data_IF_849904191974
#
_entry.id   IF_849904191974
#
_cell.length_a   1.000
_cell.length_b   1.000
_cell.length_c   1.000
_cell.angle_alpha   90.00
_cell.angle_beta   90.00
_cell.angle_gamma   90.00
#
_symmetry.space_group_name_H-M   'P 1'
#
loop_
_entity.id
_entity.type
_entity.pdbx_description
1 polymer ?
#
# COMPACT_ATOMS: atom_id res chain seq x y z
N UNK A 1 -15.50 -10.73 -9.25
CA UNK A 1 -17.17 -10.39 -8.98
C UNK A 1 -16.56 -9.76 -7.39
N UNK A 2 -17.18 -8.27 -7.20
CA UNK A 2 -16.44 -7.38 -6.62
C UNK A 2 -18.18 -6.93 -5.93
N UNK A 3 -18.53 -7.16 -4.82
CA UNK A 3 -19.45 -6.70 -4.64
C UNK A 3 -19.13 -5.35 -2.89
N UNK A 4 -20.43 -4.40 -3.26
CA UNK A 4 -20.50 -3.49 -1.85
C UNK A 4 -18.96 -2.45 -2.28
N UNK A 5 -18.20 -2.18 -3.28
CA UNK A 5 -17.52 -1.73 -3.74
C UNK A 5 -18.02 0.13 -4.36
N UNK A 6 -17.08 0.68 -4.17
CA UNK A 6 -17.41 2.44 -4.13
C UNK A 6 -16.99 2.78 -5.81
N UNK A 7 -16.04 1.88 -6.75
CA UNK A 7 -15.48 1.50 -7.19
C UNK A 7 -14.87 0.20 -7.75
N UNK A 8 -14.25 0.91 -9.30
CA UNK A 8 -13.93 -0.71 -9.74
C UNK A 8 -12.55 -0.23 -11.22
N UNK A 9 -11.81 -1.37 -10.98
CA UNK A 9 -10.35 -1.38 -11.99
C UNK A 9 -10.59 -2.45 -11.91
N UNK A 10 -9.98 -2.78 -13.34
CA UNK A 10 -8.87 -3.79 -13.77
C UNK A 10 -8.20 -4.09 -14.67
N UNK A 11 -6.85 -5.21 -14.84
CA UNK A 11 -6.20 -4.73 -15.92
C UNK A 11 -5.90 -6.22 -16.93
N UNK A 12 -5.31 -5.92 -17.48
CA UNK A 12 -5.23 -7.52 -18.55
C UNK A 12 -3.67 -7.08 -19.33
N UNK A 13 -2.96 -8.42 -19.21
CA UNK A 13 -1.65 -7.89 -19.64
C UNK A 13 -1.38 -9.13 -20.13
N UNK A 14 -0.70 -9.55 -21.37
CA UNK A 14 -0.01 -11.40 -22.05
C UNK A 14 1.26 -11.54 -20.78
N UNK A 15 2.06 -10.50 -20.56
CA UNK A 15 3.15 -10.56 -20.08
C UNK A 15 3.23 -10.58 -18.52
N UNK A 16 1.68 -10.56 -17.81
CA UNK A 16 1.55 -10.78 -16.18
C UNK A 16 1.99 -12.70 -15.94
N UNK A 17 3.31 -12.07 -15.30
CA UNK A 17 3.43 -13.10 -14.15
C UNK A 17 2.55 -13.42 -12.86
N UNK A 18 1.76 -14.16 -12.69
CA UNK A 18 0.92 -14.43 -11.54
C UNK A 18 1.62 -14.76 -10.47
N UNK A 19 1.88 -14.36 -9.18
CA UNK A 19 2.02 -14.86 -7.91
C UNK A 19 0.76 -14.53 -7.10
N UNK A 20 0.82 -15.90 -6.11
CA UNK A 20 -0.33 -15.68 -5.11
C UNK A 20 -0.33 -16.46 -3.91
N UNK A 21 -0.96 -15.88 -2.50
CA UNK A 21 -0.57 -16.73 -1.30
C UNK A 21 -1.73 -15.98 -0.52
N UNK A 22 -2.02 -17.69 0.27
CA UNK A 22 -3.39 -17.51 1.47
C UNK A 22 -3.08 -16.65 2.36
N UNK A 23 -3.58 -16.05 2.83
CA UNK A 23 -3.49 -15.28 4.22
C UNK A 23 -4.83 -15.66 4.97
N UNK A 24 -4.54 -15.79 6.64
CA UNK A 24 -5.36 -16.24 7.35
C UNK A 24 -5.67 -14.65 8.58
N UNK A 25 -7.15 -14.71 7.73
CA UNK A 25 -7.54 -13.45 8.27
C UNK A 25 -8.66 -13.73 9.23
N UNK A 26 -9.03 -13.26 10.70
CA UNK A 26 -10.24 -14.02 11.29
C UNK A 26 -10.08 -15.50 10.83
N UNK A 27 -12.08 -15.54 10.68
CA UNK A 27 -11.92 -17.25 10.49
C UNK A 27 -11.56 -17.55 8.84
N UNK A 28 -11.58 -17.06 8.31
CA UNK A 28 -11.84 -17.17 6.34
C UNK A 28 -9.89 -17.34 5.82
N UNK A 29 -9.84 -17.49 4.64
CA UNK A 29 -8.43 -17.39 4.30
C UNK A 29 -8.89 -15.89 2.79
N UNK A 30 -7.98 -15.48 2.99
CA UNK A 30 -8.07 -13.66 1.76
C UNK A 30 -6.57 -14.11 1.63
N UNK A 31 -6.98 -14.03 -0.28
CA UNK A 31 -5.72 -14.62 -1.06
C UNK A 31 -5.28 -12.91 -1.51
N UNK A 32 -3.92 -12.43 -1.39
CA UNK A 32 -2.68 -11.77 -1.53
C UNK A 32 -2.11 -12.71 -2.93
N UNK A 33 -2.47 -11.13 -3.76
CA UNK A 33 -1.76 -11.76 -5.51
C UNK A 33 -0.95 -10.28 -5.63
N UNK A 34 -0.47 -10.95 -6.73
CA UNK A 34 0.29 -9.96 -7.49
C UNK A 34 0.47 -10.30 -8.87
N UNK A 35 0.20 -9.58 -9.59
CA UNK A 35 0.35 -9.13 -11.16
C UNK A 35 1.58 -8.56 -11.64
N UNK A 36 2.51 -8.92 -12.65
CA UNK A 36 3.64 -8.22 -12.72
C UNK A 36 4.33 -8.72 -14.32
N UNK A 37 5.12 -7.95 -15.16
CA UNK A 37 5.97 -8.65 -16.18
C UNK A 37 7.40 -9.00 -15.44
N UNK A 38 7.81 -10.16 -16.21
CA UNK A 38 9.30 -10.20 -16.19
C UNK A 38 10.22 -8.84 -15.76
N UNK A 39 10.00 -7.94 -16.76
CA UNK A 39 11.03 -6.74 -16.16
C UNK A 39 11.24 -6.64 -14.87
N UNK A 40 10.11 -6.29 -13.70
CA UNK A 40 9.75 -6.17 -12.67
C UNK A 40 10.22 -7.28 -11.78
N UNK A 41 10.83 -8.48 -12.15
CA UNK A 41 12.02 -9.37 -11.11
C UNK A 41 13.24 -8.87 -11.27
N UNK A 42 14.24 -9.19 -10.27
CA UNK A 42 13.49 -10.07 -9.39
C UNK A 42 13.06 -9.27 -8.18
N UNK A 43 12.70 -8.29 -8.22
CA UNK A 43 11.59 -7.67 -7.12
C UNK A 43 10.14 -7.84 -6.83
N UNK A 44 9.61 -7.59 -7.54
CA UNK A 44 8.02 -8.13 -7.48
C UNK A 44 7.88 -9.57 -6.99
N UNK A 45 8.51 -10.61 -7.77
CA UNK A 45 8.79 -12.16 -7.33
C UNK A 45 9.24 -12.23 -5.98
N UNK A 46 10.20 -11.48 -5.62
CA UNK A 46 10.74 -11.32 -3.70
C UNK A 46 9.69 -11.05 -2.66
N UNK A 47 9.05 -9.56 -2.91
CA UNK A 47 8.69 -8.79 -2.05
C UNK A 47 6.96 -8.27 -2.61
N UNK A 48 6.23 -8.56 -3.39
CA UNK A 48 5.06 -7.97 -4.21
C UNK A 48 4.20 -8.62 -3.16
N UNK A 49 4.12 -9.81 -3.49
CA UNK A 49 2.68 -10.54 -2.98
C UNK A 49 3.12 -10.61 -1.26
N UNK A 50 4.02 -10.74 -0.70
CA UNK A 50 4.34 -10.79 0.29
C UNK A 50 4.01 -9.37 1.38
N UNK A 51 3.82 -8.48 0.73
CA UNK A 51 4.03 -7.35 1.32
C UNK A 51 2.35 -6.84 1.15
N UNK A 52 1.76 -7.49 0.14
CA UNK A 52 0.20 -7.59 0.46
C UNK A 52 0.12 -8.45 1.64
N UNK A 53 0.16 -9.36 1.64
CA UNK A 53 0.36 -10.65 2.81
C UNK A 53 0.49 -9.65 4.47
N UNK A 54 1.58 -9.01 4.20
CA UNK A 54 1.59 -8.46 5.26
C UNK A 54 0.88 -7.56 5.96
N UNK A 55 0.57 -6.33 5.06
CA UNK A 55 -0.29 -5.35 5.04
C UNK A 55 -2.03 -6.12 5.70
N UNK A 56 -2.26 -6.94 4.63
CA UNK A 56 -3.28 -7.54 5.49
C UNK A 56 -3.67 -7.89 6.22
N UNK A 57 -2.19 -8.60 7.18
CA UNK A 57 -2.11 -9.01 8.70
C UNK A 57 -2.09 -8.01 9.78
N UNK A 58 -1.35 -7.14 9.29
CA UNK A 58 -1.03 -5.61 9.87
C UNK A 58 -2.20 -4.53 10.11
N UNK A 59 -2.79 -4.40 9.45
CA UNK A 59 -3.90 -3.54 9.14
C UNK A 59 -5.23 -4.26 9.81
N UNK A 60 -5.07 -5.41 9.80
CA UNK A 60 -5.96 -6.52 9.83
C UNK A 60 -6.41 -6.32 11.67
N UNK A 61 -5.04 -6.57 12.25
CA UNK A 61 -4.57 -6.25 13.68
C UNK A 61 -4.96 -5.30 14.30
N UNK A 62 -4.74 -3.88 13.48
CA UNK A 62 -4.69 -2.71 14.26
C UNK A 62 -6.10 -1.99 13.90
N UNK A 63 -7.34 -2.19 12.92
CA UNK A 63 -8.64 -1.65 12.74
C UNK A 63 -9.61 -2.78 13.13
N UNK A 64 -9.47 -3.90 12.03
CA UNK A 64 -10.72 -4.73 11.58
C UNK A 64 -10.33 -5.82 10.19
N UNK A 65 -11.12 -6.78 10.34
CA UNK A 65 -10.33 -7.96 9.74
C UNK A 65 -10.74 -7.51 7.83
N UNK A 66 -9.55 -7.59 6.83
CA UNK A 66 -9.92 -7.69 5.97
C UNK A 66 -11.32 -8.06 5.20
N UNK A 67 -12.13 -7.41 4.85
CA UNK A 67 -13.56 -8.14 4.45
C UNK A 67 -13.88 -8.60 2.87
N UNK A 68 -12.75 -8.32 2.34
CA UNK A 68 -12.87 -8.73 1.13
C UNK A 68 -12.36 -10.28 0.74
N UNK A 69 -12.51 -10.86 -0.81
CA UNK A 69 -11.81 -11.81 -0.69
C UNK A 69 -10.61 -12.19 -1.32
N UNK A 70 -9.42 -10.62 -1.71
CA UNK A 70 -8.71 -11.22 -2.42
C UNK A 70 -8.05 -9.56 -2.13
N UNK A 71 -6.93 -9.48 -2.33
CA UNK A 71 -5.97 -8.03 -2.48
C UNK A 71 -4.83 -8.37 -3.66
N UNK A 72 -4.73 -7.53 -4.51
CA UNK A 72 -4.07 -7.48 -5.65
C UNK A 72 -3.24 -6.07 -5.72
N UNK A 73 -1.95 -6.87 -5.70
CA UNK A 73 -0.80 -5.88 -6.23
C UNK A 73 -0.98 -5.80 -8.02
N UNK A 74 -1.09 -5.21 -8.63
CA UNK A 74 -0.18 -4.76 -9.98
C UNK A 74 0.65 -3.85 -10.38
N UNK A 75 2.22 -4.58 -10.86
CA UNK A 75 3.19 -3.31 -11.30
C UNK A 75 2.08 -2.55 -12.77
N UNK A 76 3.06 -1.42 -12.32
CA UNK A 76 2.05 -0.25 -12.83
C UNK A 76 3.45 1.09 -12.67
N UNK A 77 3.14 2.19 -13.18
CA UNK A 77 3.62 3.46 -13.57
C UNK A 77 3.51 4.58 -11.66
N UNK A 78 2.27 3.94 -11.15
CA UNK A 78 2.39 4.81 -10.24
C UNK A 78 1.94 4.23 -9.11
N UNK A 79 1.70 4.89 -7.60
CA UNK A 79 0.02 4.40 -6.97
C UNK A 79 -0.94 4.81 -7.10
N UNK A 80 -1.69 3.38 -6.72
CA UNK A 80 -3.04 4.13 -7.33
C UNK A 80 -3.91 2.46 -6.32
N UNK A 81 -4.93 3.69 -5.86
CA UNK A 81 -5.70 2.18 -4.87
C UNK A 81 -7.04 2.24 -5.68
N UNK A 82 -7.66 1.03 -5.22
CA UNK A 82 -9.25 0.83 -5.90
C UNK A 82 -9.58 -0.10 -4.87
N UNK A 83 -10.97 -0.90 -4.81
CA UNK A 83 -11.27 -1.78 -3.93
C UNK A 83 -10.61 -3.15 -4.17
N UNK A 84 -9.82 -3.57 -3.59
CA UNK A 84 -9.15 -5.49 -3.84
C UNK A 84 -8.08 -5.38 -4.63
N UNK A 85 -7.86 -4.06 -5.50
CA UNK A 85 -6.79 -4.42 -6.53
C UNK A 85 -6.32 -2.76 -6.64
N UNK A 86 -4.54 -2.93 -6.46
CA UNK A 86 -4.06 -1.63 -6.65
C UNK A 86 -2.74 -1.92 -7.48
N UNK A 87 -2.20 -0.58 -8.52
CA UNK A 87 -1.04 -0.33 -8.65
C UNK A 87 -0.04 0.03 -8.45
N UNK A 88 1.57 -0.30 -8.36
CA UNK A 88 2.37 0.19 -8.03
C UNK A 88 3.55 0.16 -8.60
N UNK A 89 4.48 1.20 -8.16
CA UNK A 89 5.71 1.18 -9.33
C UNK A 89 6.60 0.87 -7.95
N UNK A 90 7.32 -0.15 -9.13
CA UNK A 90 8.95 -0.57 -8.61
C UNK A 90 9.38 -1.43 -9.96
N UNK A 91 10.55 -0.91 -10.01
CA UNK A 91 11.40 -1.65 -11.24
C UNK A 91 12.70 -1.65 -10.64
N UNK A 92 13.26 -2.97 -10.75
CA UNK A 92 14.70 -2.88 -10.92
C UNK A 92 15.92 -2.39 -12.19
N UNK A 93 16.98 -2.22 -11.98
CA UNK A 93 17.57 -1.96 -13.12
C UNK A 93 17.61 -2.91 -14.00
N UNK A 94 17.90 -3.03 -15.59
CA UNK A 94 17.90 -3.23 -17.02
C UNK A 94 18.44 -4.66 -16.45
N UNK A 95 19.67 -4.85 -15.46
CA UNK A 95 20.52 -6.19 -15.43
C UNK A 95 20.03 -6.89 -14.25
N UNK A 96 18.58 -6.51 -13.90
CA UNK A 96 18.01 -6.89 -12.54
C UNK A 96 18.60 -6.82 -11.35
N UNK A 97 19.85 -5.71 -11.06
CA UNK A 97 19.95 -4.85 -9.82
C UNK A 97 19.14 -4.28 -9.22
N UNK A 98 19.23 -3.38 -7.82
CA UNK A 98 18.52 -2.68 -7.39
C UNK A 98 19.21 -2.26 -6.22
N UNK A 99 18.80 -1.13 -5.47
CA UNK A 99 19.62 -0.63 -4.26
C UNK A 99 18.04 -0.63 -3.74
N UNK A 100 18.81 -0.73 -2.33
CA UNK A 100 17.74 -0.75 -0.56
C UNK A 100 16.59 0.43 -0.88
N UNK A 101 16.88 1.46 -1.24
CA UNK A 101 15.75 2.59 -1.35
C UNK A 101 14.73 2.37 -2.32
N UNK A 102 15.47 1.38 -3.75
CA UNK A 102 14.09 0.78 -4.66
C UNK A 102 13.35 -0.35 -3.97
N UNK A 103 14.09 -1.12 -3.07
CA UNK A 103 13.38 -2.03 -2.59
C UNK A 103 12.16 -1.81 -1.74
N UNK A 104 12.57 -0.65 -0.51
CA UNK A 104 11.77 -0.13 0.00
C UNK A 104 10.73 0.71 -0.17
N UNK A 105 10.80 1.36 -0.88
CA UNK A 105 10.41 2.31 -1.91
C UNK A 105 8.81 1.42 -2.72
N UNK A 106 9.13 0.55 -3.15
CA UNK A 106 8.56 -0.69 -4.09
C UNK A 106 7.42 -1.29 -3.03
N UNK A 107 7.87 -1.22 -1.51
CA UNK A 107 7.27 -2.44 -0.63
C UNK A 107 6.24 -0.81 -0.06
N UNK A 108 7.01 0.22 0.69
CA UNK A 108 5.82 0.87 1.38
C UNK A 108 5.08 1.45 0.15
N UNK A 109 5.10 1.21 -1.44
CA UNK A 109 3.87 2.00 -2.08
C UNK A 109 2.91 0.84 -2.07
N UNK A 110 3.27 -0.53 -2.09
CA UNK A 110 2.42 -1.67 -2.10
C UNK A 110 1.30 -1.63 -0.80
N UNK A 111 1.97 -1.11 0.38
CA UNK A 111 1.61 -1.33 1.62
C UNK A 111 0.33 -0.12 1.68
N UNK A 112 0.89 0.98 1.56
CA UNK A 112 0.11 2.28 1.40
C UNK A 112 -1.13 2.07 0.03
N UNK A 113 -1.14 1.47 -1.00
CA UNK A 113 -2.12 1.53 -1.67
C UNK A 113 -3.11 0.43 -1.44
N UNK A 114 -2.56 -0.94 -1.03
CA UNK A 114 -3.12 -1.87 -0.14
C UNK A 114 -3.82 -1.52 1.39
N UNK A 115 -2.97 -0.75 1.83
CA UNK A 115 -3.89 -0.36 3.02
C UNK A 115 -5.18 1.03 2.86
N UNK A 116 -5.29 1.37 1.72
CA UNK A 116 -6.32 2.35 1.26
C UNK A 116 -7.76 1.31 0.96
N UNK A 117 -7.97 -0.04 1.00
CA UNK A 117 -9.12 -0.52 0.80
C UNK A 117 -9.62 -0.40 2.69
N UNK A 118 -9.05 0.18 3.72
CA UNK A 118 -9.29 -0.06 4.79
C UNK A 118 -9.85 1.51 4.82
N UNK A 119 -8.99 2.22 4.33
CA UNK A 119 -9.67 3.94 3.97
C UNK A 119 -9.05 4.66 2.53
N UNK A 120 -9.55 4.98 2.07
CA UNK A 120 -11.67 4.88 1.88
C UNK A 120 -12.13 4.31 1.61
N UNK A 121 -11.85 2.68 1.02
CA UNK A 121 -12.86 1.99 0.16
C UNK A 121 -13.71 1.38 1.36
N UNK A 122 -13.44 1.35 2.47
CA UNK A 122 -14.27 0.38 3.43
C UNK A 122 -15.22 1.59 4.50
N UNK A 123 -13.88 2.69 5.07
CA UNK A 123 -14.21 4.07 5.88
C UNK A 123 -14.28 5.00 4.71
N UNK A 124 -15.59 4.98 4.10
CA UNK A 124 -15.74 5.86 3.62
C UNK A 124 -15.89 7.68 3.75
N UNK A 125 -14.74 8.81 2.93
CA UNK A 125 -14.75 9.63 2.75
C UNK A 125 -15.04 10.42 1.86
N UNK A 126 -14.99 11.73 2.24
CA UNK A 126 -15.15 12.68 0.53
C UNK A 126 -13.86 13.11 0.72
N UNK A 127 -12.94 12.49 -0.29
CA UNK A 127 -11.25 12.48 -0.41
C UNK A 127 -11.12 13.81 -1.36
N UNK A 128 -12.24 13.97 -2.13
CA UNK A 128 -11.66 15.04 -2.70
C UNK A 128 -11.72 16.55 -1.76
N UNK A 129 -12.64 16.87 -1.04
CA UNK A 129 -12.90 17.72 0.25
C UNK A 129 -11.96 17.63 1.00
N UNK A 130 -11.65 16.47 1.79
CA UNK A 130 -11.00 16.06 3.15
C UNK A 130 -9.92 14.98 3.15
N UNK A 131 -9.07 15.25 2.11
CA UNK A 131 -7.56 14.29 1.47
C UNK A 131 -7.19 13.79 2.84
N UNK A 132 -7.06 14.47 4.27
CA UNK A 132 -6.29 13.84 5.35
C UNK A 132 -7.10 12.69 5.79
N UNK A 133 -8.19 12.73 5.84
CA UNK A 133 -9.65 11.36 5.96
C UNK A 133 -9.12 10.30 5.20
N UNK A 134 -8.92 10.36 4.08
CA UNK A 134 -8.20 9.36 3.01
C UNK A 134 -6.69 8.96 3.35
N UNK A 135 -5.99 9.68 3.28
CA UNK A 135 -4.47 9.78 3.20
C UNK A 135 -3.62 9.91 4.90
N UNK A 136 -4.17 10.37 5.44
CA UNK A 136 -3.79 10.50 6.94
C UNK A 136 -3.28 9.19 7.93
N UNK A 137 -5.01 8.84 8.07
CA UNK A 137 -4.85 7.52 8.74
C UNK A 137 -4.17 6.71 7.90
N UNK A 138 -4.43 6.76 6.81
CA UNK A 138 -3.45 5.36 5.91
C UNK A 138 -2.00 5.54 6.38
N UNK A 139 -1.24 6.70 6.05
CA UNK A 139 0.06 6.69 6.03
C UNK A 139 0.49 6.40 7.32
N UNK A 140 -0.82 6.64 8.46
CA UNK A 140 -0.27 6.77 9.95
C UNK A 140 0.11 4.89 9.94
N UNK A 141 -1.15 4.03 9.58
CA UNK A 141 -1.11 2.83 9.45
C UNK A 141 0.14 1.95 8.54
N UNK A 142 0.09 2.72 7.62
CA UNK A 142 1.35 2.64 6.67
C UNK A 142 3.05 2.40 7.36
N UNK A 143 2.74 3.47 8.01
CA UNK A 143 4.43 3.59 9.14
C UNK A 143 4.07 2.29 10.20
N UNK A 144 3.26 2.18 10.58
CA UNK A 144 3.28 1.00 11.91
C UNK A 144 3.42 -0.08 10.95
N UNK A 145 3.03 -0.58 9.97
CA UNK A 145 2.97 -1.92 8.70
C UNK A 145 4.61 -1.96 8.51
N UNK A 146 5.26 -0.64 7.88
CA UNK A 146 6.56 -0.59 8.02
C UNK A 146 7.29 -1.27 9.03
N UNK A 147 7.14 -0.36 10.21
CA UNK A 147 7.94 -1.16 11.09
C UNK A 147 7.65 -2.71 11.88
N UNK A 148 6.70 -3.38 11.29
CA UNK A 148 6.26 -4.37 11.62
C UNK A 148 7.42 -5.36 10.53
N UNK A 149 7.39 -4.82 9.62
CA UNK A 149 8.18 -5.50 8.05
C UNK A 149 9.92 -5.49 8.72
N UNK A 150 9.96 -4.37 8.73
CA UNK A 150 11.95 -4.18 9.75
C UNK A 150 11.92 -3.04 10.53
N UNK A 151 12.21 -3.71 11.81
CA UNK A 151 12.58 -2.44 12.83
C UNK A 151 13.34 -1.55 12.80
N UNK A 152 14.28 -1.33 11.51
CA UNK A 152 15.29 -0.44 10.85
C UNK A 152 14.17 -0.24 9.28
N UNK A 153 13.25 -0.09 9.19
CA UNK A 153 12.63 0.33 7.86
C UNK A 153 12.97 1.55 7.54
N UNK A 154 13.39 1.84 6.38
CA UNK A 154 13.43 3.33 6.35
C UNK A 154 12.33 3.99 5.80
N UNK A 155 11.55 4.32 6.89
CA UNK A 155 10.10 4.57 6.68
C UNK A 155 10.10 5.98 6.18
N UNK A 156 9.99 7.00 5.10
CA UNK A 156 9.47 8.52 5.11
C UNK A 156 8.39 8.77 5.62
N UNK A 157 7.77 8.24 6.11
CA UNK A 157 6.42 8.48 6.90
C UNK A 157 6.31 9.07 8.24
N UNK A 158 6.96 8.26 8.64
CA UNK A 158 7.49 8.31 10.25
C UNK A 158 9.02 8.11 11.05
N UNK A 159 9.67 8.40 12.35
CA UNK A 159 8.54 8.11 13.26
C UNK A 159 8.08 9.80 13.34
N UNK A 160 7.13 9.57 14.21
CA UNK A 160 6.23 11.25 14.42
C UNK A 160 7.16 12.26 15.22
N UNK A 161 7.98 11.99 15.98
CA UNK A 161 8.96 12.78 16.17
C UNK A 161 9.09 14.34 15.00
N UNK A 162 9.83 13.53 13.45
CA UNK A 162 9.83 13.94 12.75
C UNK A 162 8.58 15.06 12.47
N UNK A 163 7.31 15.23 13.30
CA UNK A 163 6.80 16.57 12.95
C UNK A 163 7.47 17.77 13.28
N UNK A 164 8.23 18.23 14.09
CA UNK A 164 9.24 18.80 14.50
C UNK A 164 9.95 19.72 13.67
N UNK A 165 10.48 18.90 12.38
CA UNK A 165 11.13 19.66 11.32
C UNK A 165 9.78 20.56 10.81
N UNK A 166 8.76 19.42 10.42
CA UNK A 166 7.34 20.56 9.88
C UNK A 166 7.71 21.35 10.42
N UNK A 167 7.18 21.63 12.04
CA UNK A 167 6.71 22.80 12.67
C UNK A 167 8.27 23.75 12.44
N UNK A 168 8.97 23.45 12.57
CA UNK A 168 10.56 24.43 12.40
C UNK A 168 10.43 25.20 10.92
N UNK A 169 10.12 24.33 10.16
CA UNK A 169 9.72 25.15 8.76
C UNK A 169 9.13 26.71 8.39
N UNK A 170 9.10 26.79 7.12
CA UNK A 170 7.91 28.11 6.84
C UNK A 170 7.05 28.40 7.09
N UNK A 171 6.81 29.17 8.17
CA UNK A 171 5.40 29.20 9.10
C UNK A 171 4.86 29.44 7.81
N UNK A 172 4.93 30.08 7.43
CA UNK A 172 3.77 30.37 5.96
C UNK A 172 2.66 29.35 4.97
N UNK A 173 3.78 28.11 5.04
CA UNK A 173 3.13 26.64 4.54
C UNK A 173 2.66 25.88 5.21
N UNK A 174 2.99 26.15 6.37
CA UNK A 174 1.88 25.12 7.86
C UNK A 174 0.45 25.58 7.69
N UNK A 175 -0.42 24.66 7.60
CA UNK A 175 -1.45 24.71 7.69
C UNK A 175 -2.02 23.96 8.64
N UNK A 176 -3.23 24.36 8.84
CA UNK A 176 -4.18 23.09 9.83
C UNK A 176 -4.41 21.59 9.24
N UNK A 177 -4.23 21.31 10.12
CA UNK A 177 -3.79 19.50 9.70
C UNK A 177 -5.13 18.99 9.05
N UNK A 178 -6.24 19.62 9.51
CA UNK A 178 -7.93 18.73 8.60
C UNK A 178 -8.40 20.18 7.75
N UNK A 179 -7.38 20.52 7.13
CA UNK A 179 -7.44 20.94 5.95
C UNK A 179 -7.10 20.81 4.17
N UNK A 180 -7.54 20.99 3.42
CA UNK A 180 -7.14 20.83 2.11
C UNK A 180 -5.94 21.78 1.45
#
# INVERSE_FOLDING_TARGET
>A
KAKNVRDFAFTSSRKFIWDAMGVKIGNRTVMAMSYYPKEANPLYERYSTKAVAHTLEVYSKYTFDYPYPVAISVEGDNGMEYPMICFNYGRPEKDGTYSERTKYGMISVIIHEVGHNWFPMIVNSDERQWTWMDEGLNTYLQFLTEQEWDRNYPSRRGPPKNIVNYIKGNKNNIRPIMTN
#
